data_IF_698930816860
#
_entry.id   IF_698930816860
#
_cell.length_a   1.000
_cell.length_b   1.000
_cell.length_c   1.000
_cell.angle_alpha   90.00
_cell.angle_beta   90.00
_cell.angle_gamma   90.00
#
_symmetry.space_group_name_H-M   'P 1'
#
loop_
_entity.id
_entity.type
_entity.pdbx_description
1 polymer ?
#
# COMPACT_ATOMS: atom_id res chain seq x y z
N UNK A 1 60.98 51.95 11.05
CA UNK A 1 61.24 50.47 10.70
C UNK A 1 61.16 50.20 9.34
N UNK A 2 61.83 49.94 8.44
CA UNK A 2 62.76 48.63 8.01
C UNK A 2 61.65 48.18 6.60
N UNK A 3 62.21 48.09 5.10
CA UNK A 3 61.84 46.99 4.46
C UNK A 3 62.13 45.78 4.14
N UNK A 4 61.17 45.13 3.37
CA UNK A 4 61.54 44.53 2.42
C UNK A 4 60.61 43.57 1.54
N UNK A 5 60.96 43.63 0.07
CA UNK A 5 60.82 42.83 -1.10
C UNK A 5 59.01 42.54 -1.86
N UNK A 6 59.18 43.08 -2.86
CA UNK A 6 59.35 42.95 -4.15
C UNK A 6 59.23 40.86 -4.93
N UNK A 7 58.30 41.25 -5.20
CA UNK A 7 58.03 40.61 -6.57
C UNK A 7 57.19 40.45 -7.72
N UNK A 8 58.36 40.88 -9.13
CA UNK A 8 56.64 41.30 -10.15
C UNK A 8 56.03 39.67 -10.95
N UNK A 9 55.60 39.33 -11.21
CA UNK A 9 55.59 38.48 -12.23
C UNK A 9 53.98 38.61 -13.32
N UNK A 10 54.31 39.48 -14.11
CA UNK A 10 53.59 40.04 -15.38
C UNK A 10 53.97 38.55 -16.62
N UNK A 11 53.17 37.11 -16.19
CA UNK A 11 52.87 36.88 -17.98
C UNK A 11 51.40 36.76 -17.84
N UNK A 12 51.30 37.36 -19.25
CA UNK A 12 50.30 37.69 -20.47
C UNK A 12 50.41 36.30 -21.25
N UNK A 13 49.05 35.94 -21.39
CA UNK A 13 48.99 34.97 -22.71
C UNK A 13 47.38 34.88 -22.75
N UNK A 14 46.81 35.15 -23.32
CA UNK A 14 45.92 33.88 -24.53
C UNK A 14 44.32 34.00 -24.26
N UNK A 15 43.49 34.82 -24.89
CA UNK A 15 42.42 33.84 -25.16
C UNK A 15 42.42 33.09 -26.23
N UNK A 16 41.62 31.77 -26.14
CA UNK A 16 41.35 30.75 -27.32
C UNK A 16 40.14 30.66 -26.67
N UNK A 17 39.58 31.11 -28.09
CA UNK A 17 38.01 30.75 -28.08
C UNK A 17 37.99 29.14 -28.34
N UNK A 18 37.30 28.24 -27.30
CA UNK A 18 36.49 27.10 -27.41
C UNK A 18 35.28 27.31 -27.16
N UNK A 19 34.30 26.95 -28.04
CA UNK A 19 32.89 26.73 -27.63
C UNK A 19 32.75 25.67 -27.87
N UNK A 20 32.20 25.45 -25.97
CA UNK A 20 32.37 24.21 -25.45
C UNK A 20 30.64 24.05 -24.91
N UNK A 21 30.31 23.33 -25.71
CA UNK A 21 28.46 23.16 -25.28
C UNK A 21 28.29 22.66 -24.06
N UNK A 22 27.26 23.43 -23.35
CA UNK A 22 26.66 23.61 -22.02
C UNK A 22 25.60 22.28 -22.57
N UNK A 23 26.48 21.17 -22.20
CA UNK A 23 25.02 19.78 -22.09
C UNK A 23 24.11 19.59 -21.12
N UNK A 24 22.96 20.65 -21.22
CA UNK A 24 22.02 20.32 -20.14
C UNK A 24 21.34 18.71 -19.91
N UNK A 25 22.12 18.50 -18.72
CA UNK A 25 21.24 17.29 -18.31
C UNK A 25 21.33 16.82 -17.21
N UNK A 26 20.15 18.05 -16.54
CA UNK A 26 19.79 17.42 -15.30
C UNK A 26 18.51 17.49 -16.10
N UNK A 27 17.88 16.13 -16.59
CA UNK A 27 16.35 15.93 -16.30
C UNK A 27 16.31 14.85 -15.89
N UNK A 28 15.92 14.99 -14.48
CA UNK A 28 14.78 14.12 -13.71
C UNK A 28 13.49 14.46 -14.46
N UNK A 29 13.30 13.53 -15.33
CA UNK A 29 12.06 13.02 -15.62
C UNK A 29 11.27 12.71 -14.51
N UNK A 30 10.57 13.26 -13.72
CA UNK A 30 9.27 13.12 -13.16
C UNK A 30 8.06 12.89 -14.19
N UNK A 31 7.99 11.62 -15.06
CA UNK A 31 7.31 11.48 -15.72
C UNK A 31 6.34 10.89 -14.47
N UNK A 32 5.49 11.87 -14.00
CA UNK A 32 4.35 11.53 -12.81
C UNK A 32 3.40 10.57 -13.95
N UNK A 33 3.40 9.44 -14.14
CA UNK A 33 2.47 8.88 -14.98
C UNK A 33 1.24 9.38 -14.53
N UNK A 34 0.19 10.12 -15.45
CA UNK A 34 -1.33 10.89 -15.33
C UNK A 34 -1.88 9.36 -15.26
N UNK A 35 -1.83 8.91 -13.70
CA UNK A 35 -2.99 7.86 -12.93
C UNK A 35 -4.40 8.19 -13.53
N UNK A 36 -4.73 7.21 -13.78
CA UNK A 36 -6.25 7.38 -14.33
C UNK A 36 -7.10 7.57 -13.53
N UNK A 37 -8.10 7.82 -13.32
CA UNK A 37 -9.17 8.53 -12.82
C UNK A 37 -9.98 7.26 -11.65
N UNK A 38 -9.61 7.10 -10.17
CA UNK A 38 -10.14 5.81 -9.45
C UNK A 38 -11.00 5.26 -10.30
N UNK A 39 -12.31 5.92 -10.47
CA UNK A 39 -13.82 5.59 -10.80
C UNK A 39 -13.25 4.70 -12.61
N UNK A 40 -12.55 5.61 -13.07
CA UNK A 40 -12.01 4.55 -14.65
C UNK A 40 -11.26 3.60 -14.40
N UNK A 41 -10.48 3.50 -13.54
CA UNK A 41 -9.65 2.25 -12.89
C UNK A 41 -10.76 1.33 -12.86
N UNK A 42 -11.44 0.87 -11.94
CA UNK A 42 -12.30 0.24 -11.51
C UNK A 42 -13.52 -0.09 -12.52
N UNK A 43 -13.90 0.85 -13.52
CA UNK A 43 -14.51 0.39 -14.59
C UNK A 43 -13.76 -0.74 -15.46
N UNK A 44 -12.48 0.09 -15.32
CA UNK A 44 -11.47 -1.21 -16.30
C UNK A 44 -11.47 -2.85 -15.88
N UNK A 45 -11.13 -2.49 -14.27
CA UNK A 45 -11.59 -3.63 -13.61
C UNK A 45 -12.66 -4.71 -14.03
N UNK A 46 -13.97 -4.08 -13.84
CA UNK A 46 -15.04 -4.88 -14.11
C UNK A 46 -15.24 -5.54 -15.19
N UNK A 47 -14.95 -4.58 -16.54
CA UNK A 47 -14.73 -5.11 -17.85
C UNK A 47 -13.93 -6.64 -17.83
N UNK A 48 -12.71 -6.94 -16.84
CA UNK A 48 -11.79 -8.34 -16.83
C UNK A 48 -13.06 -9.68 -16.63
N UNK A 49 -13.06 -10.63 -16.95
CA UNK A 49 -13.86 -11.96 -17.05
C UNK A 49 -13.33 -12.14 -15.83
N UNK A 50 -13.81 -13.14 -15.03
CA UNK A 50 -13.87 -13.86 -13.96
C UNK A 50 -12.35 -14.58 -14.04
N UNK A 51 -11.70 -15.28 -14.98
CA UNK A 51 -10.44 -15.54 -14.76
C UNK A 51 -9.45 -14.78 -14.83
N UNK A 52 -9.68 -13.93 -15.50
CA UNK A 52 -8.69 -12.65 -15.69
C UNK A 52 -8.67 -12.14 -14.30
N UNK A 53 -10.06 -11.63 -13.19
CA UNK A 53 -10.09 -11.00 -12.13
C UNK A 53 -9.32 -11.88 -10.82
N UNK A 54 -9.98 -13.18 -10.99
CA UNK A 54 -9.00 -14.07 -10.00
C UNK A 54 -7.39 -14.38 -10.37
N UNK A 55 -6.88 -14.56 -11.27
CA UNK A 55 -5.50 -14.24 -11.48
C UNK A 55 -4.68 -12.83 -11.44
N UNK A 56 -5.94 -11.53 -11.18
CA UNK A 56 -5.62 -10.23 -10.73
C UNK A 56 -5.44 -10.21 -9.04
N UNK A 57 -5.98 -10.54 -8.97
CA UNK A 57 -6.33 -10.09 -6.96
C UNK A 57 -5.52 -9.95 -5.86
N UNK A 58 -4.62 -10.70 -6.46
CA UNK A 58 -2.96 -10.59 -6.05
C UNK A 58 -2.45 -8.99 -6.08
N UNK A 59 -2.40 -8.82 -7.39
CA UNK A 59 -2.25 -6.98 -7.98
C UNK A 59 -2.65 -6.39 -7.57
N UNK A 60 -4.12 -5.84 -7.79
CA UNK A 60 -4.96 -5.60 -7.40
C UNK A 60 -4.89 -5.00 -6.05
N UNK A 61 -5.33 -6.27 -4.94
CA UNK A 61 -5.01 -5.74 -3.06
C UNK A 61 -3.58 -5.28 -2.89
N UNK A 62 -2.49 -5.57 -3.55
CA UNK A 62 -1.05 -5.44 -3.24
C UNK A 62 -0.55 -3.86 -3.51
N UNK A 63 -0.89 -3.57 -4.88
CA UNK A 63 -0.50 -2.60 -5.77
C UNK A 63 -1.15 -1.59 -5.69
N UNK A 64 -2.50 -1.43 -6.46
CA UNK A 64 -3.34 -0.94 -6.91
C UNK A 64 -4.51 -0.32 -5.51
N UNK A 65 -4.77 -1.32 -4.69
CA UNK A 65 -5.29 -0.45 -3.89
C UNK A 65 -4.62 0.92 -2.62
N UNK A 66 -3.29 0.21 -2.29
CA UNK A 66 -2.17 0.92 -1.89
C UNK A 66 -1.85 2.25 -2.93
N UNK A 67 -1.80 2.26 -4.21
CA UNK A 67 -1.91 3.52 -5.13
C UNK A 67 -3.17 4.10 -4.63
N UNK A 68 -4.15 3.92 -4.86
CA UNK A 68 -4.89 4.73 -4.70
C UNK A 68 -5.66 5.62 -3.22
N UNK A 69 -5.92 4.05 -2.30
CA UNK A 69 -6.30 4.52 -1.22
C UNK A 69 -5.08 5.45 -0.05
N UNK A 70 -3.79 5.07 0.08
CA UNK A 70 -2.77 5.49 0.63
C UNK A 70 -3.02 6.92 1.07
N UNK A 71 -3.24 7.43 1.87
CA UNK A 71 -3.30 8.85 2.32
C UNK A 71 -4.98 9.04 2.92
N UNK A 72 -5.89 8.02 2.55
CA UNK A 72 -7.39 8.55 2.92
C UNK A 72 -7.50 8.23 4.36
N UNK A 73 -7.49 9.70 5.28
CA UNK A 73 -7.74 9.39 6.72
C UNK A 73 -8.72 8.46 7.24
N UNK A 74 -7.87 8.23 8.32
CA UNK A 74 -8.84 6.90 8.90
C UNK A 74 -10.02 7.86 10.00
N UNK A 75 -11.18 7.26 10.13
CA UNK A 75 -12.17 7.64 11.10
C UNK A 75 -12.95 6.37 11.85
N UNK A 76 -13.60 6.00 12.83
CA UNK A 76 -14.34 5.13 12.78
C UNK A 76 -15.55 4.85 12.43
N UNK A 77 -16.55 6.09 11.98
CA UNK A 77 -17.27 6.23 11.12
C UNK A 77 -17.09 6.48 9.96
N UNK A 78 -16.00 6.20 9.15
CA UNK A 78 -15.49 6.35 8.02
C UNK A 78 -16.28 5.48 7.19
N UNK A 79 -16.79 6.18 5.79
CA UNK A 79 -17.56 5.14 5.26
C UNK A 79 -17.44 5.48 3.77
N UNK A 80 -16.24 6.15 3.12
CA UNK A 80 -15.86 7.07 2.01
C UNK A 80 -15.87 5.80 0.83
N UNK A 81 -16.59 5.88 -0.21
CA UNK A 81 -16.51 5.37 -1.54
C UNK A 81 -15.36 6.01 -2.72
N UNK A 82 -14.65 7.11 -2.02
CA UNK A 82 -13.45 7.91 -3.13
C UNK A 82 -12.52 7.60 -2.20
N UNK A 83 -11.09 7.10 -2.85
CA UNK A 83 -9.62 7.44 -2.04
C UNK A 83 -9.72 8.76 -2.17
N UNK A 84 -8.95 9.05 -0.95
CA UNK A 84 -8.73 10.65 -0.79
C UNK A 84 -9.88 11.65 -0.13
N UNK A 85 -10.86 10.87 -0.25
CA UNK A 85 -11.90 11.85 -0.24
C UNK A 85 -12.65 11.46 1.40
N UNK A 86 -12.72 12.28 2.00
CA UNK A 86 -14.10 11.77 3.32
C UNK A 86 -12.89 11.09 4.84
N UNK A 87 -13.23 10.43 4.65
CA UNK A 87 -12.81 9.09 5.48
C UNK A 87 -12.84 7.75 5.72
N UNK A 88 -12.16 7.12 6.04
CA UNK A 88 -12.52 5.50 5.93
C UNK A 88 -12.09 4.49 7.15
N UNK A 89 -13.34 3.97 7.64
CA UNK A 89 -12.87 2.69 8.93
C UNK A 89 -12.33 1.72 8.25
N UNK A 90 -11.70 0.76 9.12
CA UNK A 90 -11.26 -0.42 8.28
C UNK A 90 -11.79 -1.46 7.99
N UNK A 91 -13.53 -2.11 8.16
CA UNK A 91 -13.68 -2.62 7.89
C UNK A 91 -14.66 -2.80 6.66
N UNK A 92 -14.73 -0.88 6.15
CA UNK A 92 -15.48 -0.01 5.09
C UNK A 92 -14.39 -0.03 3.86
N UNK A 93 -12.59 -0.46 4.62
CA UNK A 93 -11.74 -0.43 3.45
C UNK A 93 -11.90 -1.65 2.54
N UNK A 94 -11.74 -2.52 3.43
CA UNK A 94 -11.79 -4.17 3.18
C UNK A 94 -12.53 -3.73 2.36
N UNK A 95 -13.98 -4.08 2.57
CA UNK A 95 -15.32 -4.62 1.97
C UNK A 95 -15.54 -3.71 0.53
N UNK A 96 -14.94 -2.21 0.55
CA UNK A 96 -14.96 -1.10 -0.19
C UNK A 96 -14.32 -1.84 -1.60
N UNK A 97 -12.74 -2.24 -1.53
CA UNK A 97 -12.02 -2.42 -1.96
C UNK A 97 -12.36 -4.10 -2.81
N UNK A 98 -13.00 -4.58 -1.95
CA UNK A 98 -13.37 -6.16 -2.40
C UNK A 98 -14.80 -5.88 -3.20
N UNK A 99 -15.71 -4.88 -3.24
CA UNK A 99 -17.02 -4.83 -3.70
C UNK A 99 -16.33 -4.13 -5.21
N UNK A 100 -15.31 -3.33 -4.88
CA UNK A 100 -14.92 -2.37 -6.09
C UNK A 100 -14.14 -3.43 -7.23
N UNK A 101 -13.55 -4.70 -6.67
CA UNK A 101 -13.26 -5.20 -7.41
C UNK A 101 -13.78 -6.70 -7.68
N UNK A 102 -15.09 -6.86 -7.71
CA UNK A 102 -16.25 -7.37 -7.83
C UNK A 102 -17.01 -8.17 -7.34
N UNK A 103 -16.78 -8.68 -5.98
CA UNK A 103 -17.11 -9.48 -5.01
C UNK A 103 -18.55 -8.98 -4.56
N UNK A 104 -18.98 -9.93 -4.78
CA UNK A 104 -20.54 -9.73 -4.59
C UNK A 104 -21.13 -10.10 -2.95
N UNK A 105 -20.99 -8.80 -2.38
CA UNK A 105 -21.57 -8.69 -1.13
C UNK A 105 -22.08 -7.92 -0.27
N UNK A 106 -22.46 -7.52 0.35
CA UNK A 106 -23.32 -6.59 1.13
C UNK A 106 -22.27 -5.59 2.33
N UNK A 107 -21.53 -4.61 1.67
CA UNK A 107 -20.48 -4.02 2.31
C UNK A 107 -21.06 -3.38 3.50
N UNK A 108 -22.03 -2.86 3.76
CA UNK A 108 -22.11 -1.90 4.98
C UNK A 108 -22.26 -2.60 6.09
N UNK A 109 -23.10 -4.03 5.78
CA UNK A 109 -23.65 -5.40 7.02
C UNK A 109 -22.04 -5.53 7.25
N UNK A 110 -20.90 -5.98 6.32
CA UNK A 110 -19.95 -7.03 6.46
C UNK A 110 -18.81 -5.82 7.06
N UNK A 111 -19.02 -4.79 6.80
CA UNK A 111 -17.99 -3.29 7.38
C UNK A 111 -18.28 -3.51 8.80
N UNK A 112 -19.53 -3.51 9.48
CA UNK A 112 -19.71 -3.36 10.05
C UNK A 112 -19.89 -4.38 11.63
N UNK A 113 -19.82 -6.03 10.93
CA UNK A 113 -19.59 -6.65 11.61
C UNK A 113 -17.77 -7.24 12.33
N UNK A 114 -17.87 -8.30 13.07
CA UNK A 114 -16.83 -8.70 13.75
C UNK A 114 -16.20 -9.16 12.61
N UNK A 115 -14.45 -8.96 12.21
CA UNK A 115 -13.89 -9.47 11.23
C UNK A 115 -13.80 -10.86 11.13
N UNK A 116 -14.22 -11.81 12.17
CA UNK A 116 -14.14 -13.42 12.07
C UNK A 116 -15.35 -13.63 11.06
N UNK A 117 -16.72 -12.93 11.30
CA UNK A 117 -17.83 -13.28 10.57
C UNK A 117 -17.33 -12.70 9.04
N UNK A 118 -17.29 -11.88 8.76
CA UNK A 118 -16.36 -10.97 7.53
C UNK A 118 -15.43 -12.42 6.88
N UNK A 119 -14.20 -12.71 7.98
CA UNK A 119 -13.47 -13.87 7.36
C UNK A 119 -14.12 -15.01 6.64
N UNK A 120 -14.88 -15.77 7.96
CA UNK A 120 -16.04 -17.05 7.75
C UNK A 120 -16.64 -16.70 6.40
N UNK A 121 -16.93 -15.71 6.05
CA UNK A 121 -17.85 -15.42 4.56
C UNK A 121 -17.33 -15.56 3.70
N UNK A 122 -15.42 -14.79 3.49
CA UNK A 122 -14.93 -14.10 2.44
C UNK A 122 -14.29 -15.44 2.16
N UNK A 123 -13.37 -15.78 3.20
CA UNK A 123 -11.79 -16.42 3.14
C UNK A 123 -12.65 -18.26 3.14
N UNK A 124 -11.20 -19.19 2.87
CA UNK A 124 -10.84 -20.73 3.03
C UNK A 124 -9.65 -20.67 4.13
N UNK A 125 -9.52 -22.01 4.32
CA UNK A 125 -7.92 -22.20 5.07
C UNK A 125 -7.55 -21.05 6.50
N UNK A 126 -8.85 -21.08 7.00
CA UNK A 126 -9.27 -19.88 8.19
C UNK A 126 -8.08 -20.40 9.06
N UNK A 127 -7.39 -19.74 9.49
CA UNK A 127 -6.90 -20.27 10.78
C UNK A 127 -6.68 -19.03 11.85
N UNK A 128 -6.31 -19.89 13.28
CA UNK A 128 -6.23 -18.72 14.40
C UNK A 128 -4.91 -18.43 15.15
N UNK A 129 -4.59 -17.53 15.41
CA UNK A 129 -3.03 -17.66 16.16
C UNK A 129 -3.58 -16.78 17.30
N UNK A 130 -2.65 -16.90 18.50
CA UNK A 130 -2.71 -16.12 19.65
C UNK A 130 -0.83 -15.57 19.48
N UNK A 131 -0.26 -15.78 18.75
CA UNK A 131 1.19 -15.03 18.61
C UNK A 131 1.56 -15.05 17.26
N UNK A 132 1.73 -13.76 17.66
CA UNK A 132 2.45 -13.12 15.63
C UNK A 132 3.61 -13.66 15.48
N UNK A 133 4.42 -14.36 16.32
CA UNK A 133 5.40 -15.74 14.98
C UNK A 133 5.14 -16.26 14.54
N UNK A 134 3.65 -17.58 15.08
CA UNK A 134 2.78 -18.36 14.59
C UNK A 134 2.33 -18.13 13.07
N UNK A 135 1.41 -16.65 13.32
CA UNK A 135 1.28 -15.87 11.96
C UNK A 135 2.35 -15.81 10.89
N UNK A 136 3.39 -15.50 11.19
CA UNK A 136 4.73 -14.76 10.09
C UNK A 136 4.31 -16.28 9.74
N UNK A 137 4.94 -17.23 10.69
CA UNK A 137 5.39 -18.69 10.18
C UNK A 137 4.24 -19.43 9.06
N UNK A 138 3.37 -19.12 9.51
CA UNK A 138 2.16 -20.01 8.56
C UNK A 138 2.18 -19.27 7.14
N UNK A 139 1.95 -17.80 7.25
CA UNK A 139 2.56 -17.12 5.80
C UNK A 139 3.55 -17.58 4.93
N UNK A 140 4.60 -17.52 5.62
CA UNK A 140 6.01 -17.56 5.19
C UNK A 140 6.00 -19.28 4.56
N UNK A 141 5.13 -20.20 5.13
CA UNK A 141 4.92 -21.50 4.80
C UNK A 141 3.74 -21.93 3.64
N UNK A 142 3.26 -20.87 3.00
CA UNK A 142 2.39 -20.69 2.39
C UNK A 142 2.88 -20.74 0.34
N UNK A 143 2.39 -20.11 -0.81
CA UNK A 143 2.46 -20.22 -1.71
C UNK A 143 3.09 -18.51 -1.80
N UNK A 144 3.75 -18.12 -2.61
CA UNK A 144 4.09 -16.39 -3.03
C UNK A 144 2.76 -16.10 -3.73
N UNK A 145 2.33 -14.45 -3.51
CA UNK A 145 1.48 -13.98 -3.90
C UNK A 145 0.60 -14.12 -3.64
N UNK A 146 0.10 -14.82 -2.10
CA UNK A 146 -1.88 -15.06 -1.50
C UNK A 146 -1.85 -13.93 -1.18
N UNK A 147 -3.24 -13.66 -1.14
CA UNK A 147 -3.78 -12.21 -0.54
C UNK A 147 -4.81 -13.27 0.88
N UNK A 148 -4.43 -12.29 2.06
CA UNK A 148 -5.50 -12.87 3.14
C UNK A 148 -6.37 -11.78 3.83
N UNK A 149 -7.17 -12.04 4.14
CA UNK A 149 -7.92 -10.64 5.33
C UNK A 149 -7.74 -11.33 6.89
N UNK A 150 -7.23 -10.76 7.39
CA UNK A 150 -6.70 -10.82 8.67
C UNK A 150 -7.83 -10.00 9.72
N UNK A 151 -8.23 -10.74 10.85
CA UNK A 151 -9.06 -10.32 11.96
C UNK A 151 -7.82 -9.92 12.80
N UNK A 152 -8.00 -8.80 13.73
CA UNK A 152 -7.29 -8.70 15.02
C UNK A 152 -7.99 -8.39 15.81
N UNK A 153 -8.22 -7.78 17.38
CA UNK A 153 -8.84 -7.69 18.84
C UNK A 153 -9.78 -6.89 18.31
N UNK A 154 -9.20 -5.99 17.58
CA UNK A 154 -10.74 -4.67 17.39
C UNK A 154 -10.47 -4.35 15.66
N UNK A 155 -9.83 -4.70 14.93
CA UNK A 155 -9.18 -3.96 13.41
C UNK A 155 -9.46 -5.35 12.73
N UNK A 156 -8.86 -4.57 11.44
CA UNK A 156 -9.05 -5.50 10.24
C UNK A 156 -8.30 -4.68 8.77
N UNK A 157 -7.81 -5.95 7.81
CA UNK A 157 -7.46 -5.35 6.53
C UNK A 157 -6.72 -6.20 5.71
N UNK A 158 -6.48 -6.54 5.00
CA UNK A 158 -5.28 -7.69 4.22
C UNK A 158 -3.81 -7.55 4.96
N UNK A 159 -3.61 -8.71 4.38
CA UNK A 159 -2.04 -9.30 4.75
C UNK A 159 -1.48 -9.93 2.84
N UNK A 160 -0.73 -9.29 2.52
CA UNK A 160 -0.44 -10.14 1.65
C UNK A 160 1.19 -10.56 1.39
N UNK A 161 1.54 -11.46 0.42
CA UNK A 161 2.69 -12.13 0.68
C UNK A 161 3.57 -12.12 -1.02
N UNK A 162 4.48 -11.06 -1.35
CA UNK A 162 5.40 -10.44 -2.12
C UNK A 162 6.69 -11.65 -1.92
N UNK A 163 6.57 -12.26 -2.47
CA UNK A 163 7.85 -13.96 -2.35
C UNK A 163 8.31 -13.70 -0.58
N UNK A 164 9.15 -12.95 -0.40
CA UNK A 164 9.68 -13.13 1.71
C UNK A 164 9.16 -12.20 1.97
N UNK A 165 8.87 -10.72 1.65
CA UNK A 165 8.47 -9.73 1.98
C UNK A 165 6.76 -9.85 2.39
N UNK A 166 5.96 -9.82 3.58
CA UNK A 166 4.53 -9.59 3.91
C UNK A 166 4.00 -8.20 4.26
N UNK A 167 3.17 -7.89 3.89
CA UNK A 167 2.89 -6.88 4.22
C UNK A 167 1.29 -6.40 4.70
N UNK A 168 0.96 -5.36 5.57
CA UNK A 168 -0.12 -5.46 6.20
C UNK A 168 -0.59 -4.07 5.42
N UNK A 169 -1.87 -4.53 5.08
CA UNK A 169 -2.38 -3.30 4.13
C UNK A 169 -3.78 -2.97 4.94
N UNK A 170 -4.25 -1.91 5.28
CA UNK A 170 -5.00 -1.60 6.56
C UNK A 170 -5.33 -0.13 6.53
N UNK A 171 -6.52 0.43 6.68
CA UNK A 171 -7.04 2.13 7.47
C UNK A 171 -6.29 1.85 8.46
N UNK A 172 -5.22 2.79 8.93
CA UNK A 172 -4.97 2.45 10.33
C UNK A 172 -5.32 4.02 11.22
N UNK A 173 -6.19 2.86 12.41
CA UNK A 173 -6.84 4.21 13.54
C UNK A 173 -5.51 4.78 14.16
N UNK A 174 -4.29 4.48 14.20
CA UNK A 174 -3.34 4.72 15.01
C UNK A 174 -2.79 6.37 14.98
N UNK A 175 -3.15 7.25 15.44
CA UNK A 175 -2.84 8.73 15.09
C UNK A 175 -4.19 9.47 13.96
N UNK A 176 -5.13 8.49 13.50
CA UNK A 176 -5.34 8.68 12.88
C UNK A 176 -5.17 8.53 10.71
N UNK A 177 -3.61 7.89 11.25
CA UNK A 177 -2.80 7.77 10.20
C UNK A 177 -3.63 7.11 8.34
N UNK A 178 -4.93 6.39 8.25
CA UNK A 178 -5.34 5.92 7.88
C UNK A 178 -4.67 5.01 6.62
N UNK A 179 -5.79 5.06 5.63
CA UNK A 179 -4.98 3.93 4.34
C UNK A 179 -3.15 4.09 4.39
N UNK A 180 -2.40 2.67 4.70
CA UNK A 180 -1.40 2.53 4.78
C UNK A 180 -1.23 1.10 4.26
N UNK A 181 0.24 1.09 3.47
CA UNK A 181 0.81 -0.67 3.08
C UNK A 181 2.14 -0.56 3.66
N UNK A 182 2.33 -1.35 4.57
CA UNK A 182 3.28 -1.37 5.47
C UNK A 182 4.24 -2.92 6.22
N UNK A 183 5.77 -2.85 5.88
CA UNK A 183 5.62 -4.46 6.06
C UNK A 183 5.17 -4.53 7.59
N UNK A 184 4.61 -5.94 7.81
CA UNK A 184 3.97 -6.36 8.95
C UNK A 184 5.02 -6.44 10.20
N UNK A 185 6.52 -6.75 9.73
CA UNK A 185 6.92 -6.23 10.93
C UNK A 185 6.78 -4.95 11.67
N UNK A 186 7.30 -3.73 11.01
CA UNK A 186 6.69 -2.36 10.82
C UNK A 186 5.29 -2.04 12.10
N UNK A 187 4.37 -2.89 11.45
CA UNK A 187 2.86 -2.47 11.99
C UNK A 187 3.06 -2.34 13.38
N UNK A 188 2.99 -1.52 14.18
CA UNK A 188 2.41 -0.98 15.25
C UNK A 188 0.75 -1.91 15.47
N UNK A 189 0.08 -1.95 14.80
CA UNK A 189 -1.78 -2.29 14.71
C UNK A 189 -1.31 -3.66 14.83
N UNK A 190 -0.63 -4.40 13.85
CA UNK A 190 -0.60 -6.03 13.91
C UNK A 190 -0.21 -6.07 14.93
N UNK A 191 1.84 -5.65 15.21
CA UNK A 191 2.18 -6.39 16.16
C UNK A 191 1.71 -5.79 17.82
N UNK A 192 1.32 -5.16 18.08
CA UNK A 192 0.24 -4.81 19.19
C UNK A 192 -0.98 -6.06 19.47
N UNK A 193 -1.33 -6.56 18.47
CA UNK A 193 -2.56 -7.37 18.71
C UNK A 193 -2.61 -8.86 19.19
N UNK A 194 -3.44 -9.38 19.83
CA UNK A 194 -3.00 -10.35 20.73
C UNK A 194 -3.99 -11.63 20.35
N UNK A 195 -4.85 -11.42 19.45
CA UNK A 195 -5.51 -12.24 18.32
C UNK A 195 -5.50 -12.08 16.93
N UNK A 196 -5.40 -13.02 16.48
CA UNK A 196 -4.93 -13.22 14.84
C UNK A 196 -5.98 -14.25 14.06
N UNK A 197 -6.99 -13.73 13.32
CA UNK A 197 -7.71 -14.35 12.90
C UNK A 197 -7.36 -14.56 11.30
N UNK A 198 -6.89 -15.31 10.69
CA UNK A 198 -6.23 -14.68 9.41
C UNK A 198 -7.54 -16.24 7.95
N UNK A 199 -7.81 -15.78 6.77
CA UNK A 199 -8.26 -16.68 6.08
C UNK A 199 -7.66 -16.22 4.68
N UNK A 200 -7.48 -17.29 3.85
CA UNK A 200 -7.35 -17.07 2.57
C UNK A 200 -8.13 -16.80 1.73
N UNK A 201 -8.09 -15.47 1.02
CA UNK A 201 -8.96 -14.34 -0.24
C UNK A 201 -8.97 -15.28 -1.21
N UNK A 202 -10.32 -15.57 -2.08
CA UNK A 202 -9.84 -15.62 -3.57
C UNK A 202 -10.94 -15.67 -4.00
N UNK A 203 -11.08 -15.08 -5.24
CA UNK A 203 -12.01 -14.92 -6.32
C UNK A 203 -12.69 -15.82 -7.35
#
# INVERSE_FOLDING_TARGET
MKYLFCILFLMIIGCNKTKVESDNHSGSDNLEETKIPYKEFIASINKKSREEKKNYLFKFINYDVPNYWTSTPWSFNGTSREPQKGTIACGYFVTNTLTDFGFDINRTYLAQQASSIMIKKLCKDIKYFSKRQDLESYILSKEKNQVYIVGLDFHTGFITRENKDTYFIHSNYIKNKGVVKELTQNSKALNASKTFMIGSLNY
#
